data_IF_181976881517
#
_entry.id   IF_181976881517
#
_cell.length_a   1.000
_cell.length_b   1.000
_cell.length_c   1.000
_cell.angle_alpha   90.00
_cell.angle_beta   90.00
_cell.angle_gamma   90.00
#
_symmetry.space_group_name_H-M   'P 1'
#
loop_
_entity.id
_entity.type
_entity.pdbx_description
1 polymer ?
#
# COMPACT_ATOMS: atom_id res chain seq x y z
N UNK A 1 18.09 -13.58 33.40
CA UNK A 1 17.91 -11.99 33.93
C UNK A 1 18.47 -11.22 33.14
N UNK A 2 17.50 -10.48 31.66
CA UNK A 2 17.92 -9.19 31.02
C UNK A 2 17.83 -8.24 31.58
N UNK A 3 18.96 -7.10 31.23
CA UNK A 3 19.03 -5.18 31.65
C UNK A 3 17.83 -4.96 31.05
N UNK A 4 17.90 -3.85 31.79
CA UNK A 4 16.85 -2.33 30.94
C UNK A 4 17.86 -1.37 30.80
N UNK A 5 17.24 -0.37 29.75
CA UNK A 5 18.31 0.92 29.55
C UNK A 5 17.12 1.66 30.52
N UNK A 6 18.32 2.74 31.15
CA UNK A 6 17.84 3.61 32.27
C UNK A 6 17.58 4.98 31.83
N UNK A 7 18.42 5.26 31.62
CA UNK A 7 18.41 6.38 30.79
C UNK A 7 19.90 7.09 29.78
N UNK A 8 19.63 7.62 28.59
CA UNK A 8 20.42 8.38 27.71
C UNK A 8 20.61 9.21 28.26
N UNK A 9 22.57 9.56 29.01
CA UNK A 9 23.09 10.93 29.35
C UNK A 9 23.30 11.38 28.43
N UNK A 10 23.81 12.58 28.44
CA UNK A 10 23.46 13.97 27.61
C UNK A 10 24.70 14.78 28.40
N UNK A 11 26.37 14.85 27.95
CA UNK A 11 27.31 16.23 28.48
C UNK A 11 26.76 17.43 28.01
N UNK A 12 26.80 18.23 28.88
CA UNK A 12 26.40 19.96 28.38
C UNK A 12 26.96 20.92 29.27
N UNK A 13 27.00 22.21 29.20
CA UNK A 13 27.70 22.95 29.74
C UNK A 13 26.23 24.05 30.86
N UNK A 14 24.97 23.73 30.91
CA UNK A 14 24.13 23.56 31.81
C UNK A 14 23.31 22.58 31.72
N UNK A 15 23.30 21.69 32.90
CA UNK A 15 21.89 20.55 32.71
C UNK A 15 20.84 21.44 33.41
N UNK A 16 20.87 22.12 33.70
CA UNK A 16 19.54 22.42 34.46
C UNK A 16 18.63 23.43 32.71
N UNK A 17 19.59 24.49 32.83
CA UNK A 17 18.58 24.96 31.23
C UNK A 17 18.63 24.22 30.05
N UNK A 18 19.30 23.15 30.07
CA UNK A 18 19.28 21.97 28.27
C UNK A 18 17.80 21.14 29.24
N UNK A 19 17.57 20.85 30.45
CA UNK A 19 16.64 20.10 30.85
C UNK A 19 15.47 20.69 30.42
N UNK A 20 15.24 21.98 31.27
CA UNK A 20 14.42 22.70 30.58
C UNK A 20 13.31 22.85 29.37
N UNK A 21 14.41 22.91 28.60
CA UNK A 21 14.24 23.00 27.05
C UNK A 21 14.00 21.62 26.59
N UNK A 22 14.29 20.19 26.98
CA UNK A 22 14.51 18.99 26.87
C UNK A 22 12.54 18.80 27.21
N UNK A 23 12.43 19.43 28.32
CA UNK A 23 11.41 19.30 29.28
C UNK A 23 9.54 19.60 28.46
N UNK A 24 10.11 20.68 27.43
CA UNK A 24 9.36 21.46 26.73
C UNK A 24 9.27 20.18 25.14
N UNK A 25 10.13 19.74 24.89
CA UNK A 25 10.46 18.98 23.95
C UNK A 25 9.60 17.57 24.11
N UNK A 26 9.67 17.19 24.97
CA UNK A 26 8.68 16.19 25.37
C UNK A 26 7.60 15.88 26.04
N UNK A 27 6.90 17.55 26.55
CA UNK A 27 6.03 17.24 27.19
C UNK A 27 6.15 16.88 28.42
N UNK A 28 6.88 16.57 29.02
CA UNK A 28 7.23 16.15 30.48
C UNK A 28 8.23 17.09 31.65
N UNK A 29 7.39 17.51 32.74
CA UNK A 29 8.38 18.20 33.79
C UNK A 29 9.40 17.81 33.88
N UNK A 30 10.35 18.61 34.42
CA UNK A 30 11.49 18.09 35.38
C UNK A 30 11.01 17.82 36.57
N UNK A 31 12.48 16.78 37.02
CA UNK A 31 11.82 16.72 38.72
C UNK A 31 11.77 17.46 39.65
N UNK A 32 10.89 17.64 40.14
CA UNK A 32 10.74 19.08 41.63
C UNK A 32 12.07 19.00 42.27
N UNK A 33 13.09 17.81 42.05
CA UNK A 33 14.17 17.75 42.79
C UNK A 33 15.35 18.78 42.21
N UNK A 34 15.00 18.75 41.28
CA UNK A 34 16.53 19.36 39.63
C UNK A 34 15.75 21.07 40.11
N UNK A 35 17.50 21.76 40.77
CA UNK A 35 17.19 23.17 40.46
C UNK A 35 18.17 23.53 39.80
N UNK A 36 18.25 25.10 39.47
CA UNK A 36 19.98 26.13 38.82
C UNK A 36 20.76 25.58 39.51
N UNK A 37 21.82 25.23 38.70
CA UNK A 37 23.66 25.24 39.04
C UNK A 37 23.42 23.78 39.82
N UNK A 38 22.25 22.53 39.52
CA UNK A 38 22.71 21.41 39.50
C UNK A 38 23.79 20.61 38.48
N UNK A 39 24.61 19.92 39.05
CA UNK A 39 25.49 19.14 38.69
C UNK A 39 24.66 17.85 37.47
N UNK A 40 23.48 17.85 37.31
CA UNK A 40 23.15 16.95 36.44
C UNK A 40 21.19 17.11 36.91
N UNK A 41 20.70 17.13 35.96
CA UNK A 41 19.05 16.96 35.90
C UNK A 41 18.38 15.71 35.04
N UNK A 42 17.66 15.70 35.36
CA UNK A 42 16.58 13.93 34.74
C UNK A 42 15.45 14.58 33.91
N UNK A 43 14.89 14.34 32.77
CA UNK A 43 13.53 14.78 31.82
C UNK A 43 13.37 12.73 32.10
N UNK A 44 12.01 12.82 32.58
CA UNK A 44 11.38 11.47 32.52
C UNK A 44 10.37 11.85 31.96
N UNK A 45 10.15 10.58 31.03
CA UNK A 45 8.73 10.31 29.34
C UNK A 45 8.49 9.11 29.90
N UNK A 46 7.38 8.44 29.82
CA UNK A 46 6.62 7.23 29.57
C UNK A 46 7.27 6.03 28.82
N UNK A 47 8.14 6.53 27.87
CA UNK A 47 9.12 5.98 26.91
C UNK A 47 10.56 6.11 26.86
N UNK A 48 10.57 6.84 27.97
CA UNK A 48 12.04 6.74 28.03
C UNK A 48 12.84 8.05 28.70
N UNK A 49 14.50 8.55 29.46
CA UNK A 49 14.76 8.91 30.21
C UNK A 49 16.00 9.48 29.26
N UNK A 50 16.13 11.25 29.74
CA UNK A 50 17.04 11.77 29.54
C UNK A 50 17.92 12.29 30.63
N UNK A 51 19.12 11.89 30.85
CA UNK A 51 19.62 12.72 31.96
C UNK A 51 20.82 13.61 31.29
N UNK A 52 20.82 15.00 31.76
CA UNK A 52 21.70 15.92 31.71
C UNK A 52 23.29 16.04 32.58
N UNK A 53 23.57 15.97 32.08
CA UNK A 53 25.32 16.17 33.15
C UNK A 53 25.92 17.08 32.65
N UNK A 54 26.74 17.97 33.73
CA UNK A 54 27.21 19.26 33.54
C UNK A 54 29.48 18.82 33.32
N UNK A 55 29.13 19.41 32.62
CA UNK A 55 30.95 19.29 32.27
C UNK A 55 31.61 20.80 31.46
N UNK A 56 32.87 20.63 32.13
CA UNK A 56 33.55 21.64 31.12
C UNK A 56 33.93 21.92 30.00
N UNK A 57 33.64 20.59 29.20
CA UNK A 57 34.34 20.49 27.88
C UNK A 57 33.02 20.93 27.11
N UNK A 58 33.02 22.15 25.89
CA UNK A 58 32.35 22.32 25.14
C UNK A 58 32.61 21.23 24.09
N UNK A 59 31.20 20.87 23.53
CA UNK A 59 31.04 20.03 22.42
C UNK A 59 31.97 20.47 20.97
N UNK A 60 32.94 18.94 20.32
CA UNK A 60 33.89 19.90 19.68
C UNK A 60 33.77 18.41 18.15
N UNK A 61 32.69 17.69 18.42
CA UNK A 61 32.49 16.97 17.31
C UNK A 61 31.48 16.19 17.05
N UNK A 62 30.82 15.45 15.85
CA UNK A 62 29.03 15.42 15.83
C UNK A 62 29.28 14.03 16.95
N UNK A 63 27.91 13.96 17.75
CA UNK A 63 27.76 13.16 18.29
C UNK A 63 27.91 11.78 17.97
N UNK A 64 27.97 10.42 18.32
CA UNK A 64 27.97 9.13 17.97
C UNK A 64 26.49 8.32 18.55
N UNK A 65 25.85 9.18 18.98
CA UNK A 65 24.52 8.37 19.27
C UNK A 65 23.29 9.74 18.78
N UNK A 66 23.00 8.94 17.95
CA UNK A 66 21.75 9.80 17.58
C UNK A 66 20.41 9.10 18.35
N UNK A 67 19.45 10.74 18.34
CA UNK A 67 18.11 10.70 19.05
C UNK A 67 17.23 11.00 18.51
N UNK A 68 16.63 10.23 17.96
CA UNK A 68 15.31 10.29 16.98
C UNK A 68 14.02 10.38 17.68
N UNK A 69 13.48 11.32 17.62
CA UNK A 69 11.76 12.21 18.14
C UNK A 69 10.85 11.78 16.70
N UNK A 70 9.89 11.23 17.38
CA UNK A 70 8.26 10.71 16.10
C UNK A 70 7.43 11.67 17.16
N UNK A 71 7.34 12.91 16.52
CA UNK A 71 5.97 13.83 16.72
C UNK A 71 4.80 12.47 16.76
N UNK A 72 3.76 12.63 17.96
CA UNK A 72 2.70 11.97 18.15
C UNK A 72 1.67 12.44 17.38
N UNK A 73 1.59 13.47 18.23
CA UNK A 73 -0.01 14.56 18.34
C UNK A 73 -0.08 15.82 16.29
N UNK A 74 1.37 16.12 15.84
CA UNK A 74 1.67 16.92 14.76
C UNK A 74 2.61 16.30 13.51
N UNK A 75 2.24 16.71 12.37
CA UNK A 75 3.75 16.58 11.46
C UNK A 75 4.45 16.93 11.65
N UNK A 76 5.63 16.23 11.31
CA UNK A 76 6.95 16.60 11.12
C UNK A 76 7.33 18.00 11.62
N UNK A 77 6.54 18.83 10.16
CA UNK A 77 7.06 19.88 9.44
C UNK A 77 6.47 21.21 10.87
N UNK A 78 5.15 20.72 11.57
CA UNK A 78 5.01 21.80 12.77
C UNK A 78 5.94 21.45 13.93
N UNK A 79 6.43 20.18 13.93
CA UNK A 79 7.50 19.96 15.19
C UNK A 79 8.87 20.75 14.78
N UNK A 80 9.08 20.36 13.79
CA UNK A 80 10.36 21.29 13.28
C UNK A 80 10.33 23.00 13.99
N UNK A 81 9.00 23.33 13.21
CA UNK A 81 8.34 24.77 13.62
C UNK A 81 8.37 25.09 14.71
N UNK A 82 7.81 24.28 15.43
CA UNK A 82 8.09 24.41 16.85
C UNK A 82 8.88 23.92 17.78
N UNK A 83 10.13 23.12 17.35
CA UNK A 83 11.26 23.28 18.30
C UNK A 83 12.02 24.36 17.86
N UNK A 84 12.17 25.00 16.54
CA UNK A 84 12.95 26.29 15.82
C UNK A 84 12.33 27.23 16.97
N UNK A 85 11.00 27.45 17.49
CA UNK A 85 10.73 28.47 18.05
C UNK A 85 11.15 28.30 19.58
N UNK A 86 11.48 26.89 19.99
CA UNK A 86 11.55 26.93 21.45
C UNK A 86 13.39 27.15 21.49
N UNK A 87 14.17 27.39 20.44
CA UNK A 87 15.73 27.39 20.49
C UNK A 87 16.35 26.46 19.94
N UNK A 88 16.07 25.40 19.28
CA UNK A 88 16.37 24.48 18.23
C UNK A 88 16.94 25.04 16.93
N UNK A 89 17.94 24.70 16.34
CA UNK A 89 18.40 25.38 14.98
C UNK A 89 18.40 23.75 13.97
N UNK A 90 18.40 24.03 12.57
CA UNK A 90 18.17 23.44 11.42
C UNK A 90 19.57 22.90 10.85
N UNK A 91 20.17 21.81 11.22
CA UNK A 91 21.17 21.61 11.20
C UNK A 91 21.33 21.04 9.03
N UNK A 92 20.34 19.65 9.18
CA UNK A 92 20.22 19.18 8.22
C UNK A 92 18.89 18.59 7.80
N UNK A 93 18.54 19.22 6.29
CA UNK A 93 17.26 18.96 5.71
C UNK A 93 16.90 17.44 5.25
N UNK A 94 16.76 16.36 5.28
CA UNK A 94 16.75 14.93 5.10
C UNK A 94 15.25 14.70 4.18
N UNK A 95 14.26 15.73 4.33
CA UNK A 95 13.37 15.38 3.90
C UNK A 95 12.68 15.43 2.12
N UNK A 96 12.26 14.44 1.84
CA UNK A 96 12.18 13.83 0.62
C UNK A 96 11.16 14.58 -0.09
N UNK A 97 10.59 14.30 -1.35
CA UNK A 97 9.72 14.87 -1.80
C UNK A 97 8.57 14.09 -1.88
N UNK A 98 8.80 12.41 -1.26
CA UNK A 98 7.80 11.76 -1.26
C UNK A 98 7.25 11.86 -0.20
N UNK A 99 7.77 12.63 1.07
CA UNK A 99 7.19 13.24 2.07
C UNK A 99 8.24 12.25 3.36
N UNK A 100 9.06 11.25 3.16
CA UNK A 100 9.70 10.37 4.01
C UNK A 100 11.18 11.09 4.16
N UNK A 101 12.06 10.45 4.77
CA UNK A 101 12.88 11.18 5.67
C UNK A 101 12.64 11.85 6.48
N UNK A 102 13.77 12.92 7.14
CA UNK A 102 13.88 13.44 8.47
C UNK A 102 14.54 15.00 8.65
N UNK A 103 14.42 15.43 9.43
CA UNK A 103 14.76 16.81 9.39
C UNK A 103 15.98 16.81 10.96
N UNK A 104 17.41 16.84 10.81
CA UNK A 104 18.14 17.09 11.90
C UNK A 104 18.48 18.56 12.46
N UNK A 105 17.54 18.69 13.55
CA UNK A 105 17.77 19.80 14.87
C UNK A 105 19.03 19.46 15.31
N UNK A 106 19.84 20.36 15.98
CA UNK A 106 20.17 20.85 17.48
C UNK A 106 19.63 21.69 18.65
N UNK A 107 20.17 21.19 19.64
CA UNK A 107 18.74 21.56 20.58
C UNK A 107 20.12 23.04 21.30
N UNK A 108 20.06 23.87 22.00
CA UNK A 108 20.38 25.19 22.31
C UNK A 108 21.98 24.94 22.54
N UNK A 109 22.58 24.08 22.96
CA UNK A 109 24.25 23.46 23.15
C UNK A 109 24.70 22.49 22.25
N UNK A 110 24.03 22.42 20.63
CA UNK A 110 24.89 21.86 19.66
C UNK A 110 24.72 20.58 19.33
N UNK A 111 24.03 19.79 20.33
CA UNK A 111 23.61 18.35 20.72
C UNK A 111 22.48 18.08 19.13
N UNK A 112 22.92 17.37 18.27
CA UNK A 112 21.92 17.22 17.00
C UNK A 112 21.29 15.59 17.64
N UNK A 113 19.73 15.95 17.30
CA UNK A 113 18.81 15.11 17.21
C UNK A 113 18.12 14.79 15.93
N UNK A 114 17.22 13.90 15.46
CA UNK A 114 16.36 14.12 13.79
C UNK A 114 15.13 14.03 14.91
N UNK A 115 14.21 14.72 13.87
CA UNK A 115 12.52 14.92 14.37
C UNK A 115 12.35 13.93 12.64
N UNK A 116 12.02 12.65 12.88
CA UNK A 116 11.41 11.81 12.10
C UNK A 116 9.74 11.64 11.59
N UNK A 117 9.64 11.40 10.47
CA UNK A 117 7.50 11.50 9.94
C UNK A 117 7.02 10.74 11.53
N UNK A 118 6.42 11.60 12.40
CA UNK A 118 5.27 10.89 13.06
C UNK A 118 3.96 9.57 12.57
N UNK A 119 3.76 8.78 13.29
CA UNK A 119 3.56 7.41 13.10
C UNK A 119 2.11 8.03 12.45
N UNK A 120 0.91 8.62 11.98
CA UNK A 120 0.06 9.60 11.52
C UNK A 120 0.23 9.92 10.35
N UNK A 121 1.43 10.50 10.33
CA UNK A 121 2.29 11.24 9.08
C UNK A 121 2.68 10.13 8.15
N UNK A 122 3.42 9.49 8.77
CA UNK A 122 4.31 8.37 7.98
C UNK A 122 3.03 7.73 7.44
N UNK A 123 1.29 7.17 7.95
CA UNK A 123 0.75 6.39 7.55
C UNK A 123 0.22 7.17 6.57
N UNK A 124 0.31 8.11 6.22
CA UNK A 124 -0.11 8.99 5.15
C UNK A 124 0.95 9.11 4.26
N UNK A 125 2.26 9.25 4.07
CA UNK A 125 3.09 9.15 3.49
C UNK A 125 3.33 8.31 3.07
N UNK A 126 3.36 7.36 3.92
CA UNK A 126 3.37 5.42 3.33
C UNK A 126 2.45 4.82 2.39
N UNK A 127 1.13 5.19 3.15
CA UNK A 127 -0.19 4.67 2.95
C UNK A 127 -0.18 3.84 3.85
N UNK A 128 -1.04 3.81 5.09
CA UNK A 128 -1.70 2.36 5.57
C UNK A 128 -2.15 1.97 3.88
N UNK A 129 -1.63 1.49 2.64
CA UNK A 129 -2.09 0.58 1.98
C UNK A 129 -3.03 0.17 2.40
N UNK A 130 -4.54 0.32 2.27
CA UNK A 130 -5.57 -0.76 2.75
C UNK A 130 -5.10 -2.24 1.89
N UNK A 131 -4.80 -2.90 2.48
CA UNK A 131 -4.53 -4.31 2.12
C UNK A 131 -6.28 -4.57 0.92
N UNK A 132 -5.47 -5.05 0.02
CA UNK A 132 -6.77 -5.87 -1.11
C UNK A 132 -6.99 -6.97 -0.30
N UNK A 133 -8.03 -7.19 -0.01
CA UNK A 133 -8.37 -8.33 0.97
C UNK A 133 -9.40 -8.93 0.27
N UNK A 134 -10.18 -10.44 0.83
CA UNK A 134 -11.20 -10.69 -0.06
C UNK A 134 -12.32 -10.20 0.22
N UNK A 135 -12.98 -9.60 0.70
CA UNK A 135 -14.28 -8.80 0.32
C UNK A 135 -14.17 -7.65 -0.45
N UNK A 136 -12.76 -7.41 -0.83
CA UNK A 136 -12.63 -6.88 -2.50
C UNK A 136 -12.80 -7.22 -3.40
N UNK A 137 -12.05 -8.35 -3.34
CA UNK A 137 -12.79 -9.04 -4.75
C UNK A 137 -14.37 -9.60 -4.75
N UNK A 138 -14.73 -9.80 -3.23
CA UNK A 138 -16.30 -10.58 -3.67
C UNK A 138 -17.06 -8.97 -4.10
N UNK A 139 -16.80 -7.92 -3.62
CA UNK A 139 -17.40 -6.60 -3.90
C UNK A 139 -17.17 -5.69 -5.45
N UNK A 140 -15.40 -6.46 -6.02
CA UNK A 140 -15.67 -6.07 -7.57
C UNK A 140 -16.38 -7.29 -8.15
N UNK A 141 -16.02 -8.78 -8.04
CA UNK A 141 -17.39 -9.30 -8.80
C UNK A 141 -18.78 -9.00 -8.69
N UNK A 142 -19.21 -8.58 -7.71
CA UNK A 142 -20.61 -8.39 -7.32
C UNK A 142 -20.86 -7.01 -8.19
N UNK A 143 -20.03 -6.35 -8.35
CA UNK A 143 -20.57 -4.92 -9.04
C UNK A 143 -19.89 -5.45 -10.43
N UNK A 144 -19.40 -6.13 -10.78
CA UNK A 144 -19.31 -6.59 -12.33
C UNK A 144 -21.08 -7.77 -13.04
N UNK A 145 -21.12 -8.45 -11.82
CA UNK A 145 -22.08 -9.14 -12.29
C UNK A 145 -23.54 -8.27 -11.86
N UNK A 146 -23.71 -7.79 -11.40
CA UNK A 146 -24.82 -6.66 -11.04
C UNK A 146 -24.94 -5.50 -12.39
N UNK A 147 -23.77 -5.23 -12.71
CA UNK A 147 -23.69 -4.54 -13.94
C UNK A 147 -24.06 -5.19 -15.25
N UNK A 148 -23.55 -5.96 -15.90
CA UNK A 148 -23.71 -6.62 -16.60
C UNK A 148 -25.13 -7.30 -16.86
N UNK A 149 -25.73 -7.62 -15.59
CA UNK A 149 -26.67 -8.44 -15.99
C UNK A 149 -27.46 -7.62 -16.45
N UNK A 150 -27.78 -6.30 -16.18
CA UNK A 150 -28.53 -5.35 -16.79
C UNK A 150 -28.79 -4.39 -18.09
N UNK A 151 -28.03 -5.74 -18.71
CA UNK A 151 -28.02 -5.40 -20.36
C UNK A 151 -29.08 -6.44 -20.74
N UNK A 152 -29.45 -5.90 -21.55
CA UNK A 152 -30.89 -6.27 -22.56
C UNK A 152 -30.69 -7.28 -23.42
N UNK A 153 -29.01 -7.22 -24.08
CA UNK A 153 -28.76 -8.27 -25.18
C UNK A 153 -28.75 -9.59 -24.35
N UNK A 154 -29.44 -10.75 -25.57
CA UNK A 154 -29.10 -12.28 -24.83
C UNK A 154 -28.23 -12.73 -25.55
N UNK A 155 -27.39 -12.07 -26.53
CA UNK A 155 -26.55 -12.88 -27.60
C UNK A 155 -25.26 -12.08 -27.06
N UNK A 156 -24.34 -12.32 -26.48
CA UNK A 156 -22.92 -11.85 -26.05
C UNK A 156 -22.19 -12.13 -27.25
N UNK A 157 -21.97 -12.58 -28.25
CA UNK A 157 -20.89 -12.63 -29.58
C UNK A 157 -21.28 -11.45 -30.44
N UNK A 158 -20.91 -10.27 -29.45
CA UNK A 158 -20.42 -9.15 -29.70
C UNK A 158 -18.78 -8.60 -29.34
N UNK A 159 -18.36 -7.70 -29.99
CA UNK A 159 -16.67 -7.31 -29.72
C UNK A 159 -16.90 -6.76 -28.03
N UNK A 160 -15.94 -7.09 -27.21
CA UNK A 160 -16.05 -6.67 -26.10
C UNK A 160 -15.28 -4.75 -26.40
N UNK A 161 -15.94 -4.12 -26.37
CA UNK A 161 -15.27 -2.99 -26.50
C UNK A 161 -14.43 -2.19 -27.67
N UNK A 162 -12.67 -2.48 -27.20
CA UNK A 162 -11.86 -2.53 -28.34
C UNK A 162 -10.98 -4.07 -28.63
N UNK A 163 -11.30 -4.59 -27.56
CA UNK A 163 -10.67 -5.85 -27.55
C UNK A 163 -10.95 -6.86 -29.67
N UNK A 164 -10.48 -7.47 -29.56
CA UNK A 164 -10.42 -8.83 -30.21
C UNK A 164 -11.49 -9.75 -30.03
N UNK A 165 -11.66 -9.77 -28.88
CA UNK A 165 -12.75 -11.48 -28.04
C UNK A 165 -13.88 -10.65 -28.57
N UNK A 166 -15.17 -11.57 -27.85
CA UNK A 166 -16.17 -11.21 -27.94
C UNK A 166 -16.77 -10.73 -26.42
N UNK A 167 -17.66 -10.20 -26.42
CA UNK A 167 -18.35 -10.23 -24.50
C UNK A 167 -18.46 -11.28 -24.13
N UNK A 168 -18.78 -12.39 -24.65
CA UNK A 168 -18.93 -13.94 -23.83
C UNK A 168 -17.86 -14.19 -23.40
N UNK A 169 -16.70 -14.18 -24.28
CA UNK A 169 -15.27 -14.86 -24.37
C UNK A 169 -14.57 -14.27 -23.38
N UNK A 170 -14.83 -12.77 -23.08
CA UNK A 170 -13.90 -11.77 -22.22
C UNK A 170 -15.06 -12.12 -20.77
N UNK A 171 -15.92 -12.26 -20.46
CA UNK A 171 -16.20 -13.05 -19.21
C UNK A 171 -16.02 -13.98 -18.68
N UNK A 172 -16.28 -15.84 -20.07
CA UNK A 172 -15.15 -16.78 -19.51
C UNK A 172 -13.40 -16.58 -19.24
N UNK A 173 -12.61 -15.75 -19.71
CA UNK A 173 -11.81 -15.71 -19.63
C UNK A 173 -11.81 -14.68 -18.40
N UNK A 174 -12.50 -13.49 -17.83
CA UNK A 174 -12.54 -13.24 -16.43
C UNK A 174 -12.82 -14.39 -15.89
N UNK A 175 -13.64 -15.30 -15.68
CA UNK A 175 -13.57 -16.34 -14.67
C UNK A 175 -12.71 -17.38 -14.90
N UNK A 176 -11.89 -17.86 -15.89
CA UNK A 176 -10.85 -18.45 -15.56
C UNK A 176 -9.40 -17.56 -15.30
N UNK A 177 -9.45 -16.64 -14.91
CA UNK A 177 -8.27 -15.86 -14.64
C UNK A 177 -8.44 -15.85 -12.63
N UNK A 178 -10.30 -15.87 -12.46
CA UNK A 178 -10.05 -16.04 -11.31
C UNK A 178 -10.29 -17.41 -11.09
N UNK A 179 -10.74 -18.17 -11.79
CA UNK A 179 -10.34 -19.76 -10.90
C UNK A 179 -8.92 -19.95 -11.25
N UNK A 180 -8.34 -19.58 -12.30
CA UNK A 180 -6.52 -19.78 -12.26
C UNK A 180 -5.83 -19.57 -10.90
N UNK A 181 -5.90 -18.10 -10.46
CA UNK A 181 -5.58 -17.88 -9.62
C UNK A 181 -5.88 -18.09 -7.79
N UNK A 182 -7.50 -18.97 -7.60
CA UNK A 182 -7.99 -19.89 -6.76
C UNK A 182 -6.79 -20.54 -6.66
N UNK A 183 -6.66 -21.50 -7.92
CA UNK A 183 -6.12 -22.94 -7.40
C UNK A 183 -4.48 -22.87 -7.83
N UNK A 184 -3.81 -21.55 -7.81
CA UNK A 184 -2.49 -21.32 -7.66
C UNK A 184 -2.47 -21.15 -5.96
N UNK A 185 -3.49 -20.85 -5.17
CA UNK A 185 -3.41 -20.69 -3.65
C UNK A 185 -3.64 -21.91 -3.07
N UNK A 186 -4.66 -23.07 -3.28
CA UNK A 186 -5.19 -23.67 -2.93
C UNK A 186 -3.92 -25.24 -2.71
N UNK A 187 -3.04 -25.49 -2.89
CA UNK A 187 -1.97 -26.65 -2.93
C UNK A 187 -1.60 -26.38 -1.32
N UNK A 188 -1.38 -26.93 -0.67
CA UNK A 188 -0.30 -27.32 0.27
C UNK A 188 0.74 -26.74 0.27
N UNK A 189 1.33 -26.93 -0.94
CA UNK A 189 2.89 -26.42 -1.15
C UNK A 189 2.64 -26.06 -2.29
N UNK A 190 2.18 -24.51 -2.80
CA UNK A 190 1.97 -23.97 -4.29
C UNK A 190 3.06 -23.99 -4.85
N UNK A 191 2.87 -24.63 -6.24
CA UNK A 191 4.49 -24.26 -6.89
C UNK A 191 4.92 -22.60 -7.55
N UNK A 192 6.07 -22.45 -7.34
CA UNK A 192 6.90 -21.02 -7.72
C UNK A 192 7.01 -20.88 -8.52
N UNK A 193 7.64 -22.41 -9.59
CA UNK A 193 7.90 -21.84 -11.52
C UNK A 193 6.92 -22.14 -12.39
N UNK A 194 6.10 -22.57 -11.95
CA UNK A 194 5.12 -22.47 -12.62
C UNK A 194 3.35 -22.81 -12.39
N UNK A 195 2.61 -22.38 -13.59
CA UNK A 195 1.18 -22.66 -12.97
C UNK A 195 0.92 -24.05 -12.62
N UNK A 196 -0.10 -24.54 -11.82
CA UNK A 196 -1.06 -25.83 -11.36
C UNK A 196 -1.11 -25.76 -12.67
N UNK A 197 -1.05 -27.02 -13.33
CA UNK A 197 -1.17 -27.97 -14.70
C UNK A 197 -2.18 -28.17 -15.01
N UNK A 198 -3.50 -27.61 -14.96
CA UNK A 198 -4.65 -27.62 -15.52
C UNK A 198 -4.39 -27.24 -17.24
N UNK A 199 -5.83 -28.24 -17.93
CA UNK A 199 -5.05 -28.05 -19.18
C UNK A 199 -6.04 -26.36 -20.25
N UNK A 200 -4.73 -26.24 -20.64
CA UNK A 200 -5.44 -24.65 -20.88
C UNK A 200 -5.15 -24.47 -22.97
N UNK A 201 -6.34 -24.36 -23.31
CA UNK A 201 -6.53 -24.13 -24.44
C UNK A 201 -7.63 -23.47 -24.93
N UNK A 202 -7.79 -22.84 -26.07
CA UNK A 202 -9.02 -22.07 -26.88
C UNK A 202 -10.24 -23.15 -27.03
N UNK A 203 -11.36 -22.16 -26.78
CA UNK A 203 -12.75 -22.97 -27.87
C UNK A 203 -12.65 -22.50 -28.99
N UNK A 204 -12.22 -21.64 -29.54
CA UNK A 204 -12.13 -21.46 -31.11
C UNK A 204 -10.44 -20.70 -31.45
N UNK A 205 -10.26 -20.73 -32.79
CA UNK A 205 -9.29 -20.01 -33.46
C UNK A 205 -8.97 -18.73 -33.30
N UNK A 206 -7.92 -17.90 -32.56
CA UNK A 206 -7.74 -16.79 -31.79
C UNK A 206 -8.56 -16.26 -30.51
N UNK A 207 -9.37 -16.99 -29.77
CA UNK A 207 -10.38 -17.27 -28.47
C UNK A 207 -8.91 -17.27 -27.87
N UNK A 208 -9.33 -16.26 -26.44
CA UNK A 208 -8.93 -16.49 -25.29
C UNK A 208 -8.54 -18.02 -24.70
N UNK A 209 -7.20 -18.41 -24.66
CA UNK A 209 -7.09 -19.24 -23.85
C UNK A 209 -7.77 -19.73 -22.05
N UNK A 210 -7.95 -20.44 -22.36
CA UNK A 210 -8.99 -20.82 -20.58
C UNK A 210 -8.72 -22.34 -20.43
N UNK A 211 -8.61 -22.51 -18.86
CA UNK A 211 -9.08 -23.69 -18.13
C UNK A 211 -10.43 -24.49 -18.26
N UNK A 212 -11.01 -23.49 -18.18
CA UNK A 212 -12.89 -23.61 -17.85
C UNK A 212 -13.26 -22.46 -18.30
N UNK A 213 -14.43 -23.05 -18.95
CA UNK A 213 -15.26 -22.10 -20.02
C UNK A 213 -16.83 -22.54 -19.51
N UNK A 214 -17.64 -21.39 -19.45
CA UNK A 214 -19.20 -21.55 -19.98
C UNK A 214 -19.65 -22.67 -20.25
N UNK A 215 -20.88 -23.17 -19.90
CA UNK A 215 -22.04 -23.98 -21.11
C UNK A 215 -22.40 -22.69 -21.85
N UNK A 216 -22.73 -22.51 -23.32
CA UNK A 216 -23.15 -21.85 -24.08
C UNK A 216 -24.77 -21.76 -24.00
N UNK A 217 -25.38 -23.30 -23.57
CA UNK A 217 -26.96 -23.27 -23.67
C UNK A 217 -27.08 -22.76 -22.49
N UNK A 218 -26.47 -22.30 -20.96
CA UNK A 218 -27.23 -21.70 -19.76
C UNK A 218 -27.23 -20.00 -20.44
N UNK A 219 -27.00 -19.82 -21.08
CA UNK A 219 -27.20 -18.08 -21.85
C UNK A 219 -26.22 -17.51 -21.03
N UNK A 220 -26.58 -16.04 -21.23
CA UNK A 220 -25.76 -15.19 -20.15
C UNK A 220 -25.83 -15.44 -18.87
N UNK A 221 -26.85 -15.67 -18.07
CA UNK A 221 -27.04 -16.05 -16.81
C UNK A 221 -26.41 -17.11 -16.28
N UNK A 222 -25.73 -18.14 -16.96
CA UNK A 222 -25.02 -19.65 -16.62
C UNK A 222 -23.84 -18.54 -16.78
N UNK A 223 -23.28 -17.58 -17.83
CA UNK A 223 -22.28 -17.17 -18.33
C UNK A 223 -22.13 -15.96 -16.37
N UNK A 224 -22.97 -15.73 -16.18
CA UNK A 224 -22.44 -14.72 -14.93
C UNK A 224 -22.77 -15.40 -14.05
N UNK A 225 -23.04 -16.62 -13.38
CA UNK A 225 -23.18 -17.32 -12.49
C UNK A 225 -21.59 -18.18 -12.66
N UNK A 226 -21.32 -18.78 -13.69
CA UNK A 226 -19.86 -19.09 -13.60
C UNK A 226 -18.89 -17.90 -13.38
N UNK A 227 -18.84 -16.82 -13.45
CA UNK A 227 -18.40 -15.45 -13.04
C UNK A 227 -18.48 -15.70 -11.27
N UNK A 228 -19.60 -15.31 -11.09
CA UNK A 228 -20.03 -15.37 -9.36
C UNK A 228 -19.02 -16.85 -8.51
N UNK A 229 -19.52 -17.83 -9.09
CA UNK A 229 -18.48 -19.29 -8.51
C UNK A 229 -17.15 -18.89 -8.57
N UNK A 230 -16.61 -18.88 -9.77
CA UNK A 230 -15.46 -18.82 -9.81
C UNK A 230 -14.42 -17.08 -8.79
N UNK A 231 -15.21 -15.84 -8.96
CA UNK A 231 -14.73 -15.21 -7.75
C UNK A 231 -15.27 -15.34 -6.53
N UNK A 232 -16.53 -16.46 -5.89
CA UNK A 232 -15.82 -17.04 -4.70
C UNK A 232 -15.04 -17.97 -4.42
N UNK A 233 -14.42 -18.72 -5.21
CA UNK A 233 -13.57 -19.75 -4.76
C UNK A 233 -12.26 -18.77 -5.03
N UNK A 234 -12.09 -18.02 -5.74
CA UNK A 234 -10.83 -16.60 -5.45
C UNK A 234 -11.09 -16.05 -3.76
N UNK A 235 -12.52 -15.68 -3.84
CA UNK A 235 -12.44 -15.08 -2.12
C UNK A 235 -12.34 -15.92 -1.23
N UNK A 236 -12.35 -17.52 -1.47
CA UNK A 236 -12.15 -18.15 -0.41
C UNK A 236 -10.91 -18.71 -0.13
N UNK A 237 -10.35 -19.02 -1.08
CA UNK A 237 -8.41 -19.05 -1.00
C UNK A 237 -7.75 -17.81 -0.44
N UNK A 238 -7.73 -16.60 -0.43
CA UNK A 238 -7.49 -15.70 -0.21
C UNK A 238 -7.85 -15.11 0.94
N UNK A 239 -9.00 -15.40 1.43
CA UNK A 239 -9.20 -15.20 2.69
C UNK A 239 -8.99 -16.75 3.87
N UNK A 240 -8.43 -17.85 3.16
CA UNK A 240 -8.24 -19.00 4.21
C UNK A 240 -6.59 -19.17 4.07
N UNK A 241 -5.56 -18.85 3.35
CA UNK A 241 -4.62 -18.83 2.67
C UNK A 241 -3.57 -18.24 3.74
N UNK A 242 -2.61 -18.68 4.23
CA UNK A 242 -1.76 -17.86 5.42
C UNK A 242 -1.01 -16.56 4.31
N UNK A 243 -0.86 -15.33 4.88
CA UNK A 243 -0.23 -14.39 4.22
C UNK A 243 1.29 -14.97 3.73
N UNK A 244 2.22 -15.85 4.41
CA UNK A 244 3.01 -16.09 4.12
C UNK A 244 3.74 -16.70 2.95
N UNK A 245 2.68 -17.47 2.66
CA UNK A 245 2.31 -18.33 0.85
C UNK A 245 2.66 -17.53 -0.08
N UNK A 246 3.25 -18.01 -0.95
CA UNK A 246 4.22 -17.73 -2.40
C UNK A 246 3.50 -18.72 -3.21
N UNK A 247 2.94 -18.04 -4.37
CA UNK A 247 3.01 -18.86 -5.41
C UNK A 247 2.87 -17.60 -6.80
N UNK A 248 3.00 -19.31 -8.10
CA UNK A 248 3.76 -19.11 -8.78
C UNK A 248 2.50 -18.42 -10.36
N UNK A 249 3.35 -16.74 -9.99
CA UNK A 249 2.65 -15.84 -11.64
C UNK A 249 3.47 -15.70 -12.59
N UNK A 250 2.96 -15.31 -13.99
CA UNK A 250 3.90 -14.75 -14.88
C UNK A 250 4.68 -13.58 -14.68
N UNK A 251 4.11 -13.14 -14.35
CA UNK A 251 4.80 -11.49 -13.22
C UNK A 251 5.29 -11.46 -12.18
N UNK A 252 5.81 -12.97 -11.50
CA UNK A 252 6.60 -12.55 -10.57
C UNK A 252 5.83 -13.74 -9.04
N UNK A 253 6.35 -14.18 -8.18
CA UNK A 253 5.76 -14.96 -7.32
C UNK A 253 4.53 -13.95 -6.60
N UNK A 254 3.89 -14.24 -6.12
CA UNK A 254 2.75 -13.27 -5.50
C UNK A 254 2.30 -14.11 -4.56
N UNK A 255 1.90 -13.87 -3.21
CA UNK A 255 0.60 -13.47 -2.18
C UNK A 255 -0.52 -13.77 -2.01
N UNK A 256 -1.19 -14.05 -1.21
CA UNK A 256 -2.26 -14.04 -1.39
C UNK A 256 -3.43 -12.73 -1.80
N UNK A 257 -2.56 -11.78 -0.74
CA UNK A 257 -3.15 -10.47 -1.50
C UNK A 257 -2.88 -9.79 -3.13
N UNK A 258 -2.05 -10.27 -3.59
CA UNK A 258 -1.48 -10.37 -4.69
C UNK A 258 -2.50 -10.73 -5.70
N UNK A 259 -2.42 -11.97 -5.82
CA UNK A 259 -3.79 -12.99 -6.01
C UNK A 259 -5.28 -12.21 -6.22
N UNK A 260 -5.64 -11.78 -4.72
CA UNK A 260 -6.45 -10.83 -5.19
C UNK A 260 -6.64 -10.05 -5.91
N UNK A 261 -5.67 -9.04 -5.63
CA UNK A 261 -5.90 -7.55 -6.46
C UNK A 261 -5.14 -7.98 -7.96
N UNK A 262 -5.03 -8.60 -8.58
CA UNK A 262 -4.91 -8.87 -9.83
C UNK A 262 -6.47 -9.56 -10.40
N UNK A 263 -6.97 -10.60 -9.34
CA UNK A 263 -7.99 -10.80 -10.00
C UNK A 263 -9.20 -9.42 -9.67
N UNK A 264 -8.95 -8.72 -8.76
CA UNK A 264 -10.00 -7.49 -8.66
C UNK A 264 -9.45 -6.63 -10.38
N UNK A 265 -8.14 -6.22 -10.46
CA UNK A 265 -7.73 -5.89 -11.78
C UNK A 265 -8.63 -6.31 -12.84
N UNK A 266 -8.34 -7.47 -13.34
CA UNK A 266 -9.13 -8.10 -14.62
C UNK A 266 -10.16 -7.99 -14.36
N UNK A 267 -11.01 -8.03 -13.41
CA UNK A 267 -12.63 -7.88 -12.97
C UNK A 267 -13.00 -6.33 -13.35
N UNK A 268 -12.12 -5.75 -13.11
CA UNK A 268 -12.69 -4.35 -13.36
C UNK A 268 -12.16 -3.69 -14.78
N UNK A 269 -11.55 -3.88 -15.12
CA UNK A 269 -11.24 -3.47 -16.76
C UNK A 269 -11.60 -4.62 -17.53
N UNK A 270 -11.57 -5.65 -17.46
CA UNK A 270 -12.78 -6.64 -18.67
C UNK A 270 -13.95 -6.72 -17.81
N UNK A 271 -14.61 -5.89 -17.30
CA UNK A 271 -16.07 -5.49 -17.50
C UNK A 271 -16.37 -4.00 -17.90
N UNK A 272 -15.09 -3.47 -17.36
CA UNK A 272 -14.93 -2.28 -18.52
C UNK A 272 -15.25 -2.56 -20.56
N UNK A 273 -14.23 -3.37 -20.35
CA UNK A 273 -14.24 -3.80 -22.40
C UNK A 273 -15.41 -4.28 -22.60
N UNK A 274 -16.06 -5.17 -21.80
CA UNK A 274 -17.65 -5.78 -21.69
C UNK A 274 -18.76 -4.91 -21.70
N UNK A 275 -19.00 -4.07 -20.84
CA UNK A 275 -19.42 -2.83 -20.43
C UNK A 275 -19.59 -1.94 -21.80
N UNK A 276 -18.59 -1.91 -22.48
CA UNK A 276 -18.04 -1.08 -23.57
C UNK A 276 -18.78 -1.51 -24.89
N UNK A 277 -18.53 -3.12 -24.91
CA UNK A 277 -19.37 -3.55 -25.76
C UNK A 277 -20.91 -3.66 -25.97
N UNK A 278 -21.23 -4.07 -24.71
CA UNK A 278 -22.50 -3.74 -24.64
C UNK A 278 -23.26 -2.32 -24.61
N UNK A 279 -22.70 -1.12 -24.36
CA UNK A 279 -23.19 -0.22 -24.13
C UNK A 279 -24.02 0.43 -23.08
N UNK A 280 -23.17 -0.51 -22.14
CA UNK A 280 -23.29 -0.31 -20.16
C UNK A 280 -22.42 1.30 -19.91
N UNK A 281 -23.15 1.42 -18.76
CA UNK A 281 -22.49 2.50 -18.01
C UNK A 281 -21.98 1.74 -16.94
N UNK A 282 -19.65 2.22 -17.11
CA UNK A 282 -19.67 1.52 -15.72
C UNK A 282 -18.11 2.28 -14.88
N UNK A 283 -18.51 2.11 -13.65
CA UNK A 283 -17.05 2.84 -13.06
C UNK A 283 -17.16 2.23 -11.69
N UNK A 284 -15.81 1.74 -11.15
CA UNK A 284 -16.04 0.86 -10.18
C UNK A 284 -15.60 2.21 -9.15
N UNK A 285 -15.52 1.66 -7.60
CA UNK A 285 -15.20 2.80 -6.60
C UNK A 285 -13.55 3.27 -6.41
N UNK A 286 -13.96 4.16 -6.25
CA UNK A 286 -12.51 5.07 -6.44
C UNK A 286 -11.45 4.19 -5.22
N UNK A 287 -11.85 3.75 -4.13
CA UNK A 287 -11.01 3.40 -2.82
C UNK A 287 -10.37 2.14 -3.67
N UNK A 288 -11.47 1.04 -4.45
CA UNK A 288 -11.06 -0.10 -4.47
C UNK A 288 -9.83 0.06 -5.91
N UNK A 289 -9.86 0.62 -6.76
CA UNK A 289 -9.14 1.17 -7.93
C UNK A 289 -7.48 1.53 -7.11
N UNK A 290 -8.05 2.79 -6.65
CA UNK A 290 -6.55 2.94 -5.24
C UNK A 290 -6.13 1.85 -4.77
N UNK A 291 -6.68 1.20 -4.54
CA UNK A 291 -5.92 -0.18 -3.76
C UNK A 291 -5.08 -1.25 -4.43
N UNK A 292 -5.79 -1.52 -5.56
CA UNK A 292 -5.20 -1.96 -6.68
C UNK A 292 -3.83 -1.52 -7.63
N UNK A 293 -3.97 -0.51 -7.28
CA UNK A 293 -3.06 0.41 -7.94
C UNK A 293 -1.83 0.50 -6.88
N UNK A 294 -2.10 0.79 -5.78
CA UNK A 294 -1.04 0.59 -4.81
C UNK A 294 -0.33 -0.50 -4.71
N UNK A 295 -0.94 -1.88 -4.99
CA UNK A 295 -0.55 -3.22 -4.71
C UNK A 295 0.14 -3.55 -6.07
N UNK A 296 0.06 -3.43 -7.56
CA UNK A 296 0.42 -3.84 -8.62
C UNK A 296 0.91 -2.78 -9.85
N UNK A 297 0.70 -1.76 -8.70
CA UNK A 297 1.40 -0.32 -10.38
C UNK A 297 2.35 0.74 -8.90
N UNK A 298 3.50 0.15 -8.55
CA UNK A 298 4.27 1.35 -7.63
C UNK A 298 4.42 2.39 -8.34
N UNK A 299 4.67 2.70 -9.32
CA UNK A 299 4.90 3.54 -10.31
C UNK A 299 3.53 4.35 -10.50
N UNK A 300 2.42 3.95 -10.21
CA UNK A 300 1.44 4.59 -10.89
C UNK A 300 1.28 5.67 -10.40
N UNK A 301 0.61 7.30 -11.28
CA UNK A 301 0.58 8.55 -11.16
C UNK A 301 -0.45 8.60 -9.58
N UNK A 302 -0.22 9.45 -8.95
CA UNK A 302 -1.30 10.22 -7.96
C UNK A 302 -2.23 11.33 -8.07
N UNK A 303 -3.12 10.99 -9.70
CA UNK A 303 -3.90 11.37 -9.62
C UNK A 303 -5.31 11.03 -9.08
N UNK A 304 -5.74 12.04 -8.53
CA UNK A 304 -7.33 11.80 -7.68
C UNK A 304 -8.29 10.86 -8.26
N UNK A 305 -8.35 11.01 -9.80
CA UNK A 305 -9.20 9.86 -10.58
C UNK A 305 -8.66 8.45 -10.77
N UNK A 306 -8.33 7.54 -9.49
CA UNK A 306 -8.09 6.41 -9.97
C UNK A 306 -8.41 5.32 -10.68
N UNK A 307 -9.66 5.65 -11.45
CA UNK A 307 -9.89 4.68 -12.29
C UNK A 307 -9.13 4.57 -13.50
N UNK A 308 -9.49 6.07 -14.22
CA UNK A 308 -8.87 6.64 -15.16
C UNK A 308 -6.77 6.76 -15.18
N UNK A 309 -6.40 6.52 -13.61
CA UNK A 309 -5.21 5.87 -14.14
C UNK A 309 -5.58 5.01 -14.00
N UNK A 310 -5.68 3.51 -13.63
CA UNK A 310 -6.19 2.15 -13.91
C UNK A 310 -6.29 2.00 -14.82
N UNK A 311 -6.96 2.30 -15.71
CA UNK A 311 -7.33 1.77 -16.98
C UNK A 311 -5.78 2.77 -17.85
N UNK A 312 -5.50 3.62 -17.52
CA UNK A 312 -4.13 4.33 -18.39
C UNK A 312 -3.03 3.50 -17.84
N UNK A 313 -2.80 2.70 -16.48
CA UNK A 313 -1.80 1.81 -16.33
C UNK A 313 -1.67 0.48 -16.78
N UNK A 314 -3.18 -0.04 -17.00
CA UNK A 314 -3.42 -0.94 -18.21
C UNK A 314 -3.55 -0.67 -19.74
N UNK A 315 -3.11 -0.33 -20.30
CA UNK A 315 -3.08 0.34 -21.45
C UNK A 315 -4.37 0.68 -22.26
N UNK A 316 -5.16 0.62 -21.89
CA UNK A 316 -6.86 1.00 -22.16
C UNK A 316 -6.97 2.35 -22.71
N UNK A 317 -6.53 3.10 -21.67
CA UNK A 317 -7.23 4.78 -21.99
C UNK A 317 -5.74 5.61 -21.69
N UNK A 318 -5.94 6.80 -22.10
CA UNK A 318 -4.83 8.06 -22.03
C UNK A 318 -5.19 8.38 -20.75
N UNK A 319 -4.33 9.27 -20.28
CA UNK A 319 -3.96 9.92 -18.92
C UNK A 319 -3.39 11.27 -19.36
N UNK A 320 -4.77 12.45 -18.94
CA UNK A 320 -3.87 13.95 -19.52
C UNK A 320 -2.87 14.32 -18.98
N UNK A 321 -1.90 14.65 -19.92
CA UNK A 321 -0.61 15.48 -19.76
C UNK A 321 0.49 14.06 -19.95
N UNK A 322 0.29 12.90 -20.35
CA UNK A 322 1.17 11.36 -20.22
C UNK A 322 0.95 10.77 -21.65
N UNK A 323 2.20 10.12 -21.76
CA UNK A 323 1.90 9.52 -22.86
C UNK A 323 1.14 8.05 -22.60
N UNK A 324 0.86 7.32 -23.76
CA UNK A 324 -0.03 6.28 -23.74
C UNK A 324 0.92 5.12 -23.31
N UNK A 325 0.58 4.25 -22.02
CA UNK A 325 1.26 2.96 -21.90
C UNK A 325 1.09 2.14 -23.37
N UNK A 326 1.86 1.67 -23.33
CA UNK A 326 2.01 0.47 -24.65
C UNK A 326 2.68 -0.79 -24.29
N UNK A 327 3.00 -1.16 -22.98
CA UNK A 327 3.22 -2.04 -22.46
C UNK A 327 3.42 -1.64 -20.51
N UNK A 328 2.70 -2.91 -19.74
CA UNK A 328 2.91 -2.77 -18.58
C UNK A 328 3.39 -4.17 -17.65
N UNK A 329 3.31 -4.31 -16.62
CA UNK A 329 3.63 -5.60 -16.06
C UNK A 329 3.05 -5.94 -14.73
N UNK A 330 2.47 -6.90 -14.35
CA UNK A 330 2.06 -6.01 -12.71
C UNK A 330 3.73 -6.16 -11.60
N UNK A 331 3.38 -6.00 -10.43
CA UNK A 331 4.56 -6.25 -9.29
C UNK A 331 4.02 -7.09 -8.40
N UNK A 332 4.25 -8.72 -8.80
CA UNK A 332 3.78 -9.85 -8.19
C UNK A 332 4.85 -9.96 -6.70
N UNK A 333 5.76 -9.62 -6.48
CA UNK A 333 6.29 -9.71 -5.25
C UNK A 333 5.64 -8.86 -4.43
N UNK A 334 5.44 -9.17 -3.02
CA UNK A 334 5.11 -8.74 -2.03
C UNK A 334 5.77 -7.27 -1.47
N UNK A 335 4.86 -6.19 -1.48
CA UNK A 335 5.68 -4.71 -0.87
C UNK A 335 5.83 -4.69 -0.09
#
# INVERSE_FOLDING_TARGET
>A
MTSLVQHITIDCADAYELALFWAEVLGSPLSDDDAPGDPEALVESPRGALLFVTVPEAKSTKNRIHLDLRPEERTRDEEVERLLALGATLVADHRKPNGRGWATLADPEGNEFCVECGARERAALTGARLPVTADDVTLAVRLAVDTLATSPADDWRIPAGSLEWDCWETVEHLSDDLFAYAVQLGGRRPPQDREVPYRYGPDREGGPWNSIFANPEAGTSGLLQTLESSGALLTAMVRTTPSDVRSHHVFGLSDPEGFAAMGIVETLVHTYDVASGLSLSWAPPRDLCDRVLARLFPDAPDDDDRWTVLLWSTGRAGLPGRDRVTSWKWHGAPL
#
